data_IF_583614746081
#
_entry.id   IF_583614746081
#
_cell.length_a   1.000
_cell.length_b   1.000
_cell.length_c   1.000
_cell.angle_alpha   90.00
_cell.angle_beta   90.00
_cell.angle_gamma   90.00
#
_symmetry.space_group_name_H-M   'P 1'
#
loop_
_entity.id
_entity.type
_entity.pdbx_description
1 polymer ?
#
# COMPACT_ATOMS: atom_id res chain seq x y z
N UNK A 1 14.83 6.84 -27.16
CA UNK A 1 14.83 5.99 -26.05
C UNK A 1 14.14 6.75 -24.93
N UNK A 2 14.04 8.28 -24.68
CA UNK A 2 13.32 9.28 -23.97
C UNK A 2 11.81 8.38 -23.49
N UNK A 3 11.38 8.57 -24.55
CA UNK A 3 9.99 8.04 -24.92
C UNK A 3 9.42 6.52 -23.56
N UNK A 4 10.54 5.52 -24.54
CA UNK A 4 10.05 4.43 -23.23
C UNK A 4 10.49 4.59 -21.58
N UNK A 5 11.39 5.62 -21.36
CA UNK A 5 11.89 5.99 -19.89
C UNK A 5 10.65 6.40 -19.18
N UNK A 6 9.71 7.52 -19.88
CA UNK A 6 9.04 8.19 -19.40
C UNK A 6 7.34 7.04 -19.85
N UNK A 7 7.63 6.77 -20.29
CA UNK A 7 6.61 5.75 -20.28
C UNK A 7 6.24 4.54 -18.91
N UNK A 8 7.24 3.83 -18.59
CA UNK A 8 7.74 3.34 -17.53
C UNK A 8 7.32 3.98 -16.46
N UNK A 9 7.93 5.08 -16.55
CA UNK A 9 7.95 6.19 -14.85
C UNK A 9 6.76 6.21 -14.74
N UNK A 10 5.39 6.68 -15.84
CA UNK A 10 4.14 6.84 -15.50
C UNK A 10 3.46 6.19 -15.69
N UNK A 11 3.88 4.56 -15.61
CA UNK A 11 3.17 3.44 -15.33
C UNK A 11 3.95 3.09 -13.93
N UNK A 12 4.94 3.36 -13.14
CA UNK A 12 5.48 3.02 -11.94
C UNK A 12 5.00 4.06 -11.25
N UNK A 13 4.08 5.23 -11.12
CA UNK A 13 3.35 6.45 -11.02
C UNK A 13 1.57 5.49 -10.49
N UNK A 14 1.55 5.47 -11.63
CA UNK A 14 -0.12 4.71 -11.62
C UNK A 14 0.08 3.48 -10.70
N UNK A 15 0.75 2.71 -11.04
CA UNK A 15 0.98 1.68 -10.01
C UNK A 15 1.20 1.81 -8.15
N UNK A 16 1.84 2.89 -7.81
CA UNK A 16 2.21 3.59 -6.70
C UNK A 16 1.07 4.02 -5.84
N UNK A 17 0.19 4.88 -6.90
CA UNK A 17 -0.87 5.43 -6.35
C UNK A 17 -2.14 4.26 -6.48
N UNK A 18 -2.45 3.09 -7.47
CA UNK A 18 -3.51 2.21 -6.69
C UNK A 18 -2.73 1.66 -5.70
N UNK A 19 -1.52 1.16 -5.60
CA UNK A 19 -1.33 0.80 -4.44
C UNK A 19 -1.48 1.44 -2.71
N UNK A 20 -1.20 2.49 -3.18
CA UNK A 20 -1.68 3.51 -2.06
C UNK A 20 -3.14 3.77 -1.75
N UNK A 21 -3.46 4.01 -2.80
CA UNK A 21 -5.22 3.97 -2.60
C UNK A 21 -5.97 2.76 -2.15
N UNK A 22 -5.44 1.41 -2.63
CA UNK A 22 -6.01 0.32 -2.06
C UNK A 22 -5.47 -0.02 -0.23
N UNK A 23 -3.76 0.32 0.26
CA UNK A 23 -3.83 0.59 1.55
C UNK A 23 -4.63 1.21 1.98
N UNK A 24 -5.13 2.94 1.61
CA UNK A 24 -5.93 3.62 2.61
C UNK A 24 -7.48 2.59 2.77
N UNK A 25 -7.87 2.43 1.19
CA UNK A 25 -9.22 1.99 1.70
C UNK A 25 -9.23 0.15 2.78
N UNK A 26 -8.24 0.09 2.73
CA UNK A 26 -8.05 -1.01 3.51
C UNK A 26 -8.21 -0.81 4.49
N UNK A 27 -7.68 -0.01 5.26
CA UNK A 27 -7.17 0.91 6.65
C UNK A 27 -8.78 0.65 6.75
N UNK A 28 -9.30 1.74 6.30
CA UNK A 28 -10.61 2.15 7.08
C UNK A 28 -11.81 1.43 6.81
N UNK A 29 -11.42 0.14 5.98
CA UNK A 29 -12.86 -0.99 6.34
C UNK A 29 -11.94 -1.37 7.51
N UNK A 30 -10.98 -1.56 7.80
CA UNK A 30 -10.44 -2.27 8.86
C UNK A 30 -10.70 -1.64 10.23
N UNK A 31 -10.53 -0.46 10.20
CA UNK A 31 -11.46 0.23 11.72
C UNK A 31 -12.31 0.03 11.67
N UNK A 32 -13.46 0.06 10.36
CA UNK A 32 -14.74 0.06 10.78
C UNK A 32 -15.53 -1.32 10.85
N UNK A 33 -14.55 -2.15 10.76
CA UNK A 33 -15.08 -3.76 11.02
C UNK A 33 -14.85 -4.02 12.38
N UNK A 34 -13.48 -2.80 12.81
CA UNK A 34 -12.77 -3.18 14.20
C UNK A 34 -13.49 -2.76 15.12
N UNK A 35 -14.46 -1.88 14.83
CA UNK A 35 -15.93 -1.13 15.69
C UNK A 35 -16.50 -1.59 15.95
N UNK A 36 -17.07 -2.56 14.90
CA UNK A 36 -18.04 -2.92 14.63
C UNK A 36 -18.07 -4.33 15.23
N UNK A 37 -16.83 -5.09 15.58
CA UNK A 37 -16.38 -6.40 16.36
C UNK A 37 -16.44 -6.18 18.04
N UNK A 38 -15.96 -5.08 17.83
CA UNK A 38 -15.96 -4.28 19.47
C UNK A 38 -17.27 -4.52 19.97
N UNK A 39 -18.04 -3.85 19.19
CA UNK A 39 -19.45 -3.62 19.81
C UNK A 39 -20.55 -5.06 19.80
N UNK A 40 -19.93 -5.97 19.34
CA UNK A 40 -20.78 -7.13 19.14
C UNK A 40 -19.89 -8.18 20.18
N UNK A 41 -18.22 -8.22 20.29
CA UNK A 41 -17.61 -8.63 21.37
C UNK A 41 -18.09 -8.24 22.65
N UNK A 42 -18.20 -7.46 22.91
CA UNK A 42 -18.33 -6.66 24.27
C UNK A 42 -19.97 -7.32 24.46
N UNK A 43 -20.83 -7.72 24.05
CA UNK A 43 -22.14 -8.14 24.47
C UNK A 43 -21.81 -9.95 24.38
N UNK A 44 -21.18 -10.94 23.99
CA UNK A 44 -20.82 -11.36 23.37
C UNK A 44 -19.91 -12.56 24.41
N UNK A 45 -20.22 -13.24 25.43
CA UNK A 45 -19.59 -14.60 26.06
C UNK A 45 -20.00 -15.92 25.55
N UNK A 46 -19.17 -16.88 26.61
CA UNK A 46 -19.06 -18.30 26.02
C UNK A 46 -18.31 -18.95 25.18
N UNK A 47 -18.34 -20.16 24.74
CA UNK A 47 -17.98 -21.11 24.04
C UNK A 47 -17.56 -20.41 22.86
N UNK A 48 -18.18 -20.11 22.12
CA UNK A 48 -18.56 -19.84 20.99
C UNK A 48 -17.39 -18.27 20.71
N UNK A 49 -17.30 -17.16 21.77
CA UNK A 49 -16.65 -15.94 21.88
C UNK A 49 -15.39 -16.48 22.08
N UNK A 50 -14.97 -17.51 23.26
CA UNK A 50 -13.79 -17.55 23.00
C UNK A 50 -12.87 -18.56 21.58
N UNK A 51 -13.39 -18.85 20.72
CA UNK A 51 -13.19 -19.49 19.59
C UNK A 51 -13.12 -19.16 18.32
N UNK A 52 -13.67 -17.46 18.42
CA UNK A 52 -13.19 -16.46 17.45
C UNK A 52 -12.91 -15.48 17.62
N UNK A 53 -12.32 -15.10 18.84
CA UNK A 53 -11.45 -14.43 19.49
C UNK A 53 -10.33 -14.05 18.88
N UNK A 54 -9.59 -15.44 18.87
CA UNK A 54 -8.05 -15.28 18.33
C UNK A 54 -8.15 -15.60 16.89
N UNK A 55 -8.93 -15.79 16.18
CA UNK A 55 -9.27 -15.97 14.91
C UNK A 55 -9.24 -14.50 14.36
N UNK A 56 -10.56 -13.76 14.56
CA UNK A 56 -9.96 -12.67 15.01
C UNK A 56 -9.10 -11.61 14.83
N UNK A 57 -8.11 -12.00 15.92
CA UNK A 57 -6.98 -11.27 16.43
C UNK A 57 -5.67 -11.53 15.50
N UNK A 58 -6.04 -12.68 15.10
CA UNK A 58 -4.95 -13.28 13.88
C UNK A 58 -5.45 -12.39 12.62
N UNK A 59 -6.64 -12.38 11.91
CA UNK A 59 -7.08 -12.14 11.16
C UNK A 59 -6.89 -10.53 10.94
N UNK A 60 -7.15 -9.49 11.84
CA UNK A 60 -6.60 -8.59 11.82
C UNK A 60 -5.38 -8.06 11.82
N UNK A 61 -4.20 -8.73 12.19
CA UNK A 61 -2.93 -9.07 12.55
C UNK A 61 -2.32 -9.13 11.26
N UNK A 62 -3.03 -9.67 9.96
CA UNK A 62 -2.96 -10.13 8.64
C UNK A 62 -3.43 -9.10 8.11
N UNK A 63 -4.46 -8.19 8.35
CA UNK A 63 -5.30 -7.59 7.73
C UNK A 63 -4.20 -6.17 7.35
N UNK A 64 -3.60 -5.98 9.21
CA UNK A 64 -2.76 -4.88 8.47
C UNK A 64 -1.45 -5.25 8.07
N UNK A 65 -0.54 -6.23 7.91
CA UNK A 65 0.51 -6.64 7.17
C UNK A 65 -0.02 -6.15 5.65
N UNK A 66 -0.89 -6.50 5.04
CA UNK A 66 -1.20 -6.50 3.80
C UNK A 66 -1.25 -5.12 3.40
N UNK A 67 -1.78 -4.42 4.09
CA UNK A 67 -2.04 -2.56 4.17
C UNK A 67 -0.75 -2.13 4.23
N UNK A 68 0.02 -2.55 5.01
CA UNK A 68 1.46 -2.15 5.07
C UNK A 68 2.60 -2.61 3.98
N UNK A 69 2.63 -3.98 3.37
CA UNK A 69 3.01 -4.27 2.60
C UNK A 69 2.56 -3.33 1.38
N UNK A 70 1.41 -3.10 0.58
CA UNK A 70 0.91 -2.07 0.03
C UNK A 70 1.38 -0.80 0.03
N UNK A 71 1.51 -0.05 1.11
CA UNK A 71 2.04 1.31 1.26
C UNK A 71 3.69 1.02 1.28
N UNK A 72 4.52 -0.15 1.53
CA UNK A 72 5.99 -0.20 1.31
C UNK A 72 5.96 -0.34 -0.31
N UNK A 73 5.53 -1.17 -1.04
CA UNK A 73 5.24 -1.00 -2.18
C UNK A 73 4.84 0.33 -3.40
N UNK A 74 3.81 1.15 -2.47
CA UNK A 74 3.51 2.53 -3.29
C UNK A 74 4.85 3.21 -3.12
N UNK A 75 5.68 3.45 -1.61
CA UNK A 75 6.81 4.05 -1.37
C UNK A 75 7.45 3.82 -2.38
N UNK A 76 8.32 2.26 -2.66
CA UNK A 76 9.12 1.69 -3.44
C UNK A 76 9.14 2.61 -4.96
N UNK A 77 7.85 2.29 -5.38
CA UNK A 77 7.31 2.55 -6.99
C UNK A 77 7.43 3.82 -7.18
N UNK A 78 7.22 4.72 -6.18
CA UNK A 78 7.51 5.83 -6.58
C UNK A 78 8.82 6.76 -5.95
N UNK A 79 9.79 6.00 -5.53
CA UNK A 79 10.69 6.18 -5.12
C UNK A 79 11.81 5.53 -6.50
N UNK A 80 12.00 4.68 -7.02
CA UNK A 80 12.06 4.43 -8.61
C UNK A 80 11.95 5.41 -9.64
N UNK A 81 10.27 5.85 -9.67
CA UNK A 81 9.86 6.38 -10.90
C UNK A 81 10.49 7.76 -11.07
N UNK A 82 11.07 8.29 -9.24
CA UNK A 82 11.94 9.01 -9.18
C UNK A 82 13.00 9.37 -9.62
N UNK A 83 13.93 8.59 -9.04
CA UNK A 83 15.34 8.21 -9.63
C UNK A 83 15.23 8.06 -10.83
N UNK A 84 14.18 7.51 -11.77
CA UNK A 84 14.19 7.09 -13.14
C UNK A 84 14.51 8.94 -14.03
N UNK A 85 13.81 9.80 -13.63
CA UNK A 85 13.51 11.34 -13.93
C UNK A 85 14.84 11.49 -14.16
N UNK A 86 15.06 11.46 -12.30
CA UNK A 86 16.22 12.09 -12.04
C UNK A 86 17.76 11.93 -13.31
N UNK A 87 18.03 10.06 -13.42
CA UNK A 87 18.72 10.01 -14.35
C UNK A 87 18.48 10.73 -15.60
N UNK A 88 17.18 10.63 -15.92
CA UNK A 88 17.16 10.94 -17.52
C UNK A 88 17.68 12.48 -17.61
N UNK A 89 17.40 13.35 -16.99
CA UNK A 89 17.75 14.65 -16.68
C UNK A 89 19.19 15.04 -16.81
N UNK A 90 19.60 14.00 -15.77
CA UNK A 90 21.35 14.66 -15.38
C UNK A 90 21.72 13.76 -17.30
N UNK A 91 21.66 12.57 -17.85
CA UNK A 91 21.98 12.21 -19.19
C UNK A 91 21.49 13.06 -20.10
N UNK A 92 20.60 14.07 -20.06
CA UNK A 92 20.33 14.86 -21.39
C UNK A 92 21.53 16.02 -20.91
N UNK A 93 21.81 16.94 -19.57
CA UNK A 93 22.64 17.43 -19.54
C UNK A 93 24.01 17.61 -20.01
N UNK A 94 24.49 16.00 -19.66
CA UNK A 94 26.15 15.51 -20.64
C UNK A 94 25.74 15.53 -21.65
N UNK A 95 24.82 15.30 -22.50
CA UNK A 95 25.00 15.02 -23.92
C UNK A 95 24.80 16.36 -24.60
N UNK A 96 23.76 17.58 -23.78
CA UNK A 96 23.76 18.84 -24.66
C UNK A 96 25.36 19.56 -24.67
N UNK A 97 26.28 19.09 -23.38
CA UNK A 97 27.92 19.51 -23.38
C UNK A 97 28.69 19.45 -23.78
N UNK A 98 28.46 18.61 -24.26
CA UNK A 98 29.96 17.75 -25.23
C UNK A 98 29.22 18.43 -27.16
#
# INVERSE_FOLDING_TARGET
MTGAFSAQTSEMLGASDLAADAARDLQQELERLTQRWEDIASTWDGRSARAFRPEWDEWTKGAAKVIEALNGTAKLLAQHAYTFVDTDAGSRQNISGA
#
